data_IF_893305843415
#
_entry.id   IF_893305843415
#
_cell.length_a   1.000
_cell.length_b   1.000
_cell.length_c   1.000
_cell.angle_alpha   90.00
_cell.angle_beta   90.00
_cell.angle_gamma   90.00
#
_symmetry.space_group_name_H-M   'P 1'
#
loop_
_entity.id
_entity.type
_entity.pdbx_description
1 polymer ?
#
# COMPACT_ATOMS: atom_id res chain seq x y z
N UNK A 1 7.93 9.24 -2.02
CA UNK A 1 7.39 7.76 -1.69
C UNK A 1 6.07 8.11 -1.39
N UNK A 2 5.39 6.88 -1.65
CA UNK A 2 4.07 6.37 -2.13
C UNK A 2 3.81 5.91 -0.42
N UNK A 3 2.78 6.71 0.06
CA UNK A 3 1.70 6.57 1.45
C UNK A 3 0.69 5.92 1.35
N UNK A 4 0.37 4.61 2.82
CA UNK A 4 -0.79 4.36 3.25
C UNK A 4 -1.43 4.94 4.52
N UNK A 5 -2.34 5.73 3.93
CA UNK A 5 -3.12 5.95 5.29
C UNK A 5 -4.00 4.92 6.27
N UNK A 6 -3.42 5.15 7.38
CA UNK A 6 -4.45 4.11 8.34
C UNK A 6 -5.31 4.91 9.16
N UNK A 7 -6.54 4.37 9.09
CA UNK A 7 -7.78 4.99 9.54
C UNK A 7 -8.72 3.82 9.73
N UNK A 8 -9.51 4.78 10.93
CA UNK A 8 -10.65 3.65 11.80
C UNK A 8 -11.21 4.91 12.56
N UNK A 9 -12.38 3.75 13.06
CA UNK A 9 -13.21 4.17 14.19
C UNK A 9 -12.25 4.42 15.39
N UNK A 10 -12.52 4.94 16.66
CA UNK A 10 -11.92 4.59 18.25
C UNK A 10 -12.02 3.10 18.30
N UNK A 11 -10.84 2.59 19.44
CA UNK A 11 -10.90 1.73 19.86
C UNK A 11 -10.89 0.39 18.62
N UNK A 12 -10.80 0.62 17.61
CA UNK A 12 -10.69 -0.58 16.85
C UNK A 12 -9.03 -1.20 16.24
N UNK A 13 -8.12 -0.97 17.67
CA UNK A 13 -6.84 -1.47 17.43
C UNK A 13 -5.82 -0.79 16.44
N UNK A 14 -6.14 0.98 15.72
CA UNK A 14 -5.47 1.38 14.84
C UNK A 14 -4.16 1.85 15.38
N UNK A 15 -3.85 2.62 16.61
CA UNK A 15 -2.84 2.60 16.77
C UNK A 15 -1.88 1.36 17.08
N UNK A 16 -2.40 0.71 17.76
CA UNK A 16 -1.81 -0.82 17.96
C UNK A 16 -0.95 -1.52 16.91
N UNK A 17 -1.68 -1.53 15.62
CA UNK A 17 -1.28 -1.93 14.32
C UNK A 17 -0.11 -0.68 14.16
N UNK A 18 -0.09 0.21 13.74
CA UNK A 18 0.64 1.71 13.56
C UNK A 18 2.03 0.89 14.76
N UNK A 19 1.98 1.19 15.41
CA UNK A 19 2.83 0.57 16.59
C UNK A 19 3.61 -0.57 16.53
N UNK A 20 2.65 -1.65 15.70
CA UNK A 20 3.42 -3.13 15.22
C UNK A 20 4.24 -2.60 14.17
N UNK A 21 3.54 -2.09 13.01
CA UNK A 21 4.50 -1.65 11.42
C UNK A 21 5.64 -1.13 11.99
N UNK A 22 5.68 -0.21 12.69
CA UNK A 22 6.45 1.01 12.93
C UNK A 22 7.62 -0.12 13.79
N UNK A 23 7.82 -0.92 14.69
CA UNK A 23 8.31 -1.03 15.50
C UNK A 23 9.33 -2.35 15.11
N UNK A 24 8.72 -3.31 14.01
CA UNK A 24 9.60 -3.57 12.85
C UNK A 24 10.59 -3.18 11.76
N UNK A 25 10.20 -1.74 11.79
CA UNK A 25 11.28 -0.61 11.39
C UNK A 25 12.41 -0.15 12.30
N UNK A 26 12.24 0.10 13.22
CA UNK A 26 13.31 0.11 14.14
C UNK A 26 14.48 -0.86 13.92
N UNK A 27 13.98 -1.71 14.06
CA UNK A 27 15.60 -2.75 14.04
C UNK A 27 16.26 -2.59 12.54
N UNK A 28 15.56 -1.64 11.16
CA UNK A 28 16.18 -1.46 9.90
C UNK A 28 16.62 -0.12 9.67
N UNK A 29 15.48 0.99 10.81
CA UNK A 29 16.41 2.31 10.74
C UNK A 29 17.69 2.46 11.09
N UNK A 30 18.71 1.16 11.65
CA UNK A 30 20.19 1.84 11.50
C UNK A 30 20.45 1.46 10.20
N UNK A 31 19.97 0.77 9.23
CA UNK A 31 20.75 1.21 7.82
C UNK A 31 20.01 2.11 6.82
N UNK A 32 19.03 3.13 7.65
CA UNK A 32 18.45 4.30 7.28
C UNK A 32 18.95 5.03 7.68
N UNK A 33 20.22 6.20 7.03
CA UNK A 33 20.52 7.13 7.61
C UNK A 33 19.36 8.44 7.54
N UNK A 34 18.68 8.79 6.17
CA UNK A 34 17.83 9.39 6.11
C UNK A 34 16.36 9.04 6.80
N UNK A 35 16.30 8.68 7.52
CA UNK A 35 14.52 8.69 8.25
C UNK A 35 14.53 9.29 9.16
N UNK A 36 13.58 10.40 8.34
CA UNK A 36 13.24 11.45 9.68
C UNK A 36 12.19 10.62 10.02
N UNK A 37 11.71 11.11 11.31
CA UNK A 37 10.75 10.92 12.22
C UNK A 37 10.15 11.76 12.65
N UNK A 38 9.02 11.61 11.30
CA UNK A 38 8.00 12.81 11.81
C UNK A 38 6.94 11.80 12.54
N UNK A 39 6.49 12.46 13.45
CA UNK A 39 5.47 12.06 14.41
C UNK A 39 4.27 11.25 13.26
N UNK A 40 3.46 10.28 13.79
CA UNK A 40 2.70 9.48 12.74
C UNK A 40 2.66 9.11 11.21
N UNK A 41 3.97 9.09 10.99
CA UNK A 41 4.96 8.54 10.04
C UNK A 41 5.68 7.45 9.86
N UNK A 42 5.64 6.45 9.85
CA UNK A 42 6.13 4.58 9.67
C UNK A 42 6.73 4.45 8.45
N UNK A 43 8.22 4.34 7.81
CA UNK A 43 8.77 3.98 7.37
C UNK A 43 8.86 2.47 7.33
N UNK A 44 8.26 1.84 6.65
CA UNK A 44 8.01 0.00 6.80
C UNK A 44 8.69 -0.92 5.69
N UNK A 45 9.53 -1.58 6.07
CA UNK A 45 10.02 -2.54 4.73
C UNK A 45 9.47 -3.31 4.10
N UNK A 46 9.31 -3.49 3.29
CA UNK A 46 8.69 -4.32 2.57
C UNK A 46 9.49 -6.07 2.41
N UNK A 47 8.37 -6.53 2.89
CA UNK A 47 9.14 -8.27 3.47
C UNK A 47 9.53 -9.30 1.69
N UNK A 48 10.47 -8.87 1.90
CA UNK A 48 11.01 -10.12 0.10
C UNK A 48 12.18 -11.03 0.65
N UNK A 49 11.58 -12.04 0.78
CA UNK A 49 12.14 -13.57 0.74
C UNK A 49 13.37 -13.40 -0.24
N UNK A 50 13.50 -12.97 -1.41
CA UNK A 50 14.46 -13.06 -2.35
C UNK A 50 15.85 -12.32 -1.99
N UNK A 51 15.93 -11.10 -1.16
CA UNK A 51 16.94 -10.95 -0.39
C UNK A 51 18.30 -11.75 0.38
N UNK A 52 17.62 -12.79 0.95
CA UNK A 52 18.55 -12.90 1.71
C UNK A 52 19.30 -14.29 0.81
N UNK A 53 18.75 -15.12 0.34
CA UNK A 53 19.10 -15.77 -0.86
C UNK A 53 20.34 -15.17 -1.90
N UNK A 54 19.97 -13.90 -2.03
CA UNK A 54 20.30 -13.22 -3.38
C UNK A 54 22.25 -12.64 -2.00
N UNK A 55 22.16 -12.62 -1.03
CA UNK A 55 22.81 -11.55 -0.28
C UNK A 55 23.75 -13.04 0.17
N UNK A 56 23.46 -14.52 0.09
CA UNK A 56 23.94 -15.50 0.72
C UNK A 56 24.61 -15.82 -0.94
N UNK A 57 24.41 -15.87 -2.13
CA UNK A 57 24.92 -15.75 -3.52
C UNK A 57 26.03 -15.27 -3.90
N UNK A 58 25.57 -13.67 -3.51
CA UNK A 58 26.88 -12.83 -3.66
C UNK A 58 27.97 -12.63 -2.44
N UNK A 59 27.69 -13.15 -1.25
CA UNK A 59 28.79 -13.28 0.02
C UNK A 59 28.27 -11.85 0.82
N UNK A 60 27.66 -10.92 0.32
CA UNK A 60 27.63 -9.92 1.45
C UNK A 60 26.24 -10.09 2.40
N UNK A 61 26.12 -9.29 3.97
CA UNK A 61 25.55 -9.29 4.70
C UNK A 61 24.73 -7.88 4.98
N UNK A 62 25.03 -6.99 3.78
CA UNK A 62 24.39 -5.80 3.79
C UNK A 62 22.99 -6.29 2.52
N UNK A 63 21.79 -6.04 4.06
CA UNK A 63 20.50 -6.69 2.95
C UNK A 63 19.81 -5.38 3.22
N UNK A 64 19.25 -4.40 1.73
CA UNK A 64 18.04 -3.21 2.09
C UNK A 64 16.99 -3.53 1.13
N UNK A 65 15.88 -3.67 2.22
CA UNK A 65 14.83 -3.96 1.29
C UNK A 65 13.88 -2.51 1.02
N UNK A 66 12.90 -2.85 0.01
CA UNK A 66 12.29 -1.90 -0.39
C UNK A 66 11.59 -1.36 1.09
N UNK A 67 10.48 -0.42 0.58
CA UNK A 67 9.70 0.69 1.86
C UNK A 67 8.83 1.24 1.58
N UNK A 68 7.67 1.06 1.74
CA UNK A 68 6.56 1.75 2.03
C UNK A 68 6.43 2.74 3.18
N UNK A 69 5.95 3.94 3.41
CA UNK A 69 5.63 4.90 4.26
C UNK A 69 4.03 4.84 4.72
N UNK A 70 3.55 4.26 5.74
CA UNK A 70 2.50 4.32 6.54
C UNK A 70 2.26 5.31 7.87
N UNK A 71 0.70 5.74 7.31
CA UNK A 71 0.56 7.41 8.31
C UNK A 71 -0.77 7.09 8.92
N UNK A 72 -0.37 7.43 10.27
CA UNK A 72 -1.66 6.78 11.59
C UNK A 72 -2.42 8.41 11.32
N UNK A 73 -3.41 8.16 11.03
CA UNK A 73 -4.30 9.36 10.82
C UNK A 73 -6.05 8.81 12.29
N UNK A 74 -5.78 10.21 12.46
CA UNK A 74 -6.42 9.78 14.31
C UNK A 74 -7.83 9.53 13.85
N UNK A 75 -8.63 8.59 14.40
CA UNK A 75 -9.44 8.43 14.27
C UNK A 75 -10.60 9.27 14.02
N UNK A 76 -11.63 8.92 13.13
CA UNK A 76 -12.80 9.40 12.53
C UNK A 76 -13.62 9.83 13.67
N UNK A 77 -14.24 11.07 13.59
CA UNK A 77 -15.72 10.91 14.79
C UNK A 77 -17.12 11.12 13.68
N UNK A 78 -18.00 11.05 13.94
CA UNK A 78 -19.31 11.20 12.84
C UNK A 78 -19.78 12.74 12.66
N UNK A 79 -19.67 13.47 11.79
CA UNK A 79 -19.82 14.69 11.47
C UNK A 79 -18.39 15.20 10.93
N UNK A 80 -17.24 14.32 10.90
CA UNK A 80 -16.22 15.11 10.28
C UNK A 80 -16.03 16.08 8.71
N UNK A 81 -17.04 15.44 8.32
CA UNK A 81 -17.55 16.08 6.89
C UNK A 81 -18.63 17.63 7.40
N UNK A 82 -18.62 17.99 8.23
CA UNK A 82 -19.61 18.93 8.40
C UNK A 82 -18.10 20.11 8.60
N UNK A 83 -17.04 20.09 8.86
CA UNK A 83 -16.55 21.27 9.12
C UNK A 83 -15.78 21.79 9.95
N UNK A 84 -15.93 21.01 11.32
CA UNK A 84 -15.04 21.54 12.70
C UNK A 84 -14.38 20.69 12.64
N UNK A 85 -12.79 21.89 13.11
CA UNK A 85 -11.71 21.19 13.79
C UNK A 85 -11.03 19.70 13.18
N UNK A 86 -11.18 18.92 14.17
CA UNK A 86 -10.31 17.53 14.12
C UNK A 86 -11.16 16.98 12.43
N UNK A 87 -12.08 17.33 12.21
CA UNK A 87 -12.69 16.13 11.08
C UNK A 87 -11.92 16.97 9.45
N UNK A 88 -11.85 18.33 9.78
CA UNK A 88 -10.57 19.00 8.04
C UNK A 88 -9.71 18.09 8.10
N UNK A 89 -9.13 18.16 9.65
CA UNK A 89 -7.53 17.85 9.66
C UNK A 89 -7.22 16.12 9.30
N UNK A 90 -8.38 15.76 9.53
CA UNK A 90 -8.89 13.92 9.23
C UNK A 90 -8.78 13.70 7.69
N UNK A 91 -9.73 14.64 6.87
CA UNK A 91 -9.62 14.55 5.73
C UNK A 91 -8.48 14.83 4.83
N UNK A 92 -7.80 15.73 5.45
CA UNK A 92 -6.77 16.83 4.78
C UNK A 92 -5.53 15.55 5.10
N UNK A 93 -5.10 14.86 5.50
CA UNK A 93 -3.97 13.90 6.20
C UNK A 93 -4.72 12.91 5.10
N UNK A 94 -5.55 12.14 4.72
CA UNK A 94 -6.28 11.40 3.77
C UNK A 94 -5.99 11.62 2.63
N UNK A 95 -5.93 12.88 2.57
CA UNK A 95 -5.58 13.60 0.77
C UNK A 95 -3.95 13.16 0.41
N UNK A 96 -3.48 12.98 1.56
CA UNK A 96 -1.75 13.22 1.30
C UNK A 96 -1.23 11.95 1.24
N UNK A 97 -2.26 10.82 1.19
CA UNK A 97 -2.15 9.51 1.16
C UNK A 97 -2.51 9.02 -0.06
N UNK A 98 -1.69 7.86 -0.57
CA UNK A 98 -1.81 7.28 -1.68
C UNK A 98 -2.54 5.69 -1.76
N UNK A 99 -2.94 5.38 -1.17
CA UNK A 99 -4.20 4.51 -0.22
C UNK A 99 -4.36 4.46 0.87
N UNK A 100 -5.43 4.06 1.18
CA UNK A 100 -6.45 3.67 2.52
C UNK A 100 -6.18 2.25 3.01
N UNK A 101 -5.83 1.87 4.16
CA UNK A 101 -6.26 0.62 4.91
C UNK A 101 -6.70 1.22 5.84
N UNK A 102 -7.59 0.65 6.32
CA UNK A 102 -9.15 1.14 6.93
C UNK A 102 -9.14 -0.12 8.00
N UNK A 103 -9.07 0.04 9.24
CA UNK A 103 -9.04 -0.96 10.60
C UNK A 103 -10.22 -0.86 10.92
N UNK A 104 -10.54 -2.09 10.92
CA UNK A 104 -11.66 -2.59 11.14
C UNK A 104 -11.65 -3.78 12.44
N UNK A 105 -12.93 -3.60 13.57
CA UNK A 105 -12.84 -4.39 14.51
C UNK A 105 -13.89 -5.45 14.22
N UNK A 106 -13.06 -6.80 14.37
CA UNK A 106 -14.00 -8.04 14.06
C UNK A 106 -13.57 -9.08 15.16
N UNK A 107 -13.80 -8.38 16.91
CA UNK A 107 -13.73 -9.13 17.73
C UNK A 107 -14.65 -8.39 18.93
N UNK A 108 -14.95 -9.41 19.82
CA UNK A 108 -15.43 -8.80 21.07
C UNK A 108 -15.01 -8.68 22.07
N UNK A 109 -14.87 -7.62 23.02
CA UNK A 109 -13.76 -7.98 24.20
C UNK A 109 -14.96 -6.65 25.04
N UNK A 110 -15.11 -7.23 26.23
CA UNK A 110 -15.92 -6.63 26.77
C UNK A 110 -14.74 -5.09 27.74
N UNK A 111 -13.26 -5.32 28.36
CA UNK A 111 -12.96 -4.53 28.56
C UNK A 111 -12.53 -3.00 27.80
N UNK A 112 -12.77 -3.22 26.47
CA UNK A 112 -12.35 -2.43 25.13
C UNK A 112 -13.67 -1.76 24.35
N UNK A 113 -14.34 -0.75 24.86
CA UNK A 113 -15.43 -0.14 24.76
C UNK A 113 -15.73 0.53 23.28
N UNK A 114 -16.98 -0.33 22.79
CA UNK A 114 -17.30 0.45 20.95
C UNK A 114 -17.74 1.77 21.43
N UNK A 115 -17.59 2.55 20.32
CA UNK A 115 -17.99 4.05 20.39
C UNK A 115 -19.23 4.04 19.93
N UNK A 116 -19.97 2.95 19.24
CA UNK A 116 -21.81 2.59 18.96
C UNK A 116 -22.15 1.93 19.88
N UNK A 117 -21.04 1.27 21.05
CA UNK A 117 -21.74 0.57 22.06
C UNK A 117 -22.02 -1.11 21.43
N UNK A 118 -22.19 -1.35 20.44
CA UNK A 118 -21.96 -2.83 19.88
C UNK A 118 -20.66 -2.81 18.71
N UNK A 119 -20.32 -3.97 18.73
CA UNK A 119 -19.38 -4.20 17.53
C UNK A 119 -20.44 -4.56 16.31
N UNK A 120 -19.65 -3.74 14.91
CA UNK A 120 -20.62 -3.99 13.78
C UNK A 120 -19.54 -3.70 12.55
N UNK A 121 -19.16 -4.47 12.15
CA UNK A 121 -18.29 -4.05 10.68
C UNK A 121 -18.65 -3.26 9.71
N UNK A 122 -20.26 -3.93 9.86
CA UNK A 122 -20.52 -3.24 8.14
C UNK A 122 -20.96 -1.42 8.57
N UNK A 123 -21.67 -1.60 9.68
CA UNK A 123 -21.71 -0.50 10.32
C UNK A 123 -20.86 0.71 9.83
N UNK A 124 -19.56 0.18 10.74
CA UNK A 124 -18.20 0.67 11.12
C UNK A 124 -17.64 1.09 9.40
N UNK A 125 -17.80 0.10 8.74
CA UNK A 125 -16.92 0.52 7.50
C UNK A 125 -17.88 1.58 6.68
N UNK A 126 -19.14 1.39 6.87
CA UNK A 126 -19.87 2.47 6.46
C UNK A 126 -20.17 4.32 6.86
N UNK A 127 -20.31 3.96 8.09
CA UNK A 127 -19.78 5.44 8.97
C UNK A 127 -18.57 6.12 8.59
N UNK A 128 -17.22 5.10 7.85
CA UNK A 128 -16.35 6.17 7.37
C UNK A 128 -16.54 6.41 6.26
N UNK A 129 -17.18 5.39 5.44
CA UNK A 129 -17.38 5.60 4.00
C UNK A 129 -18.48 6.67 3.59
N UNK A 130 -19.66 6.86 4.20
CA UNK A 130 -20.22 7.96 4.44
C UNK A 130 -19.57 9.23 4.71
N UNK A 131 -18.84 9.47 5.33
CA UNK A 131 -18.00 10.70 5.57
C UNK A 131 -17.27 11.21 4.38
N UNK A 132 -16.22 9.91 3.65
CA UNK A 132 -15.69 10.68 2.69
C UNK A 132 -16.49 10.81 1.43
N UNK A 133 -17.24 10.00 1.31
CA UNK A 133 -18.43 10.14 0.05
C UNK A 133 -18.90 11.76 0.52
N UNK A 134 -19.10 12.01 1.54
CA UNK A 134 -19.75 13.42 1.56
C UNK A 134 -18.49 14.77 0.95
N UNK A 135 -17.73 14.73 1.83
CA UNK A 135 -16.83 15.48 1.45
C UNK A 135 -16.07 15.21 0.21
N UNK A 136 -16.27 13.79 -0.81
CA UNK A 136 -16.45 13.80 -2.13
C UNK A 136 -17.11 14.63 -2.93
N UNK A 137 -18.58 14.74 -2.45
CA UNK A 137 -19.70 15.28 -3.18
C UNK A 137 -19.48 16.73 -2.85
N UNK A 138 -18.96 17.44 -2.08
CA UNK A 138 -18.75 19.02 -1.90
C UNK A 138 -17.85 18.88 -2.83
N UNK A 139 -16.55 17.77 -2.96
CA UNK A 139 -15.55 18.50 -3.94
C UNK A 139 -15.94 18.35 -5.61
N UNK A 140 -17.00 17.40 -5.66
CA UNK A 140 -17.51 17.17 -7.30
C UNK A 140 -18.14 18.05 -7.71
N UNK A 141 -18.94 18.76 -6.89
CA UNK A 141 -19.93 20.03 -7.04
C UNK A 141 -19.30 21.08 -7.24
N UNK A 142 -18.06 21.62 -6.51
CA UNK A 142 -17.00 22.79 -6.79
C UNK A 142 -16.41 22.48 -8.18
N UNK A 143 -15.67 21.19 -8.41
CA UNK A 143 -15.68 20.86 -9.82
C UNK A 143 -15.97 20.95 -11.06
N UNK A 144 -17.73 20.55 -11.08
CA UNK A 144 -18.96 20.51 -11.61
C UNK A 144 -18.85 22.04 -11.95
N UNK A 145 -19.56 23.02 -11.15
CA UNK A 145 -19.15 24.64 -11.26
C UNK A 145 -17.87 24.77 -11.95
N UNK A 146 -16.91 24.81 -11.43
CA UNK A 146 -15.95 25.12 -12.88
C UNK A 146 -15.67 24.97 -14.18
N UNK A 147 -16.30 23.53 -14.14
CA UNK A 147 -16.52 22.86 -15.50
C UNK A 147 -17.37 23.08 -16.44
N UNK A 148 -18.82 23.61 -15.81
CA UNK A 148 -19.18 24.03 -16.75
C UNK A 148 -19.02 25.40 -17.25
N UNK A 149 -18.38 26.86 -16.72
CA UNK A 149 -17.66 28.04 -16.50
C UNK A 149 -16.96 27.38 -17.45
N UNK A 150 -15.99 26.90 -18.03
CA UNK A 150 -15.26 26.61 -18.82
C UNK A 150 -15.50 25.71 -20.31
N UNK A 151 -16.85 25.48 -20.30
CA UNK A 151 -17.56 24.67 -21.27
C UNK A 151 -18.18 25.57 -21.89
N UNK A 152 -18.54 26.61 -21.54
CA UNK A 152 -19.20 28.15 -22.59
C UNK A 152 -17.96 28.76 -23.22
N UNK A 153 -16.56 28.15 -22.77
CA UNK A 153 -15.56 28.78 -23.84
C UNK A 153 -15.35 27.83 -24.58
N UNK A 154 -15.89 26.69 -24.74
CA UNK A 154 -15.61 25.96 -25.81
C UNK A 154 -14.62 24.75 -25.30
N UNK A 155 -14.32 24.58 -24.14
CA UNK A 155 -12.92 23.98 -23.29
C UNK A 155 -13.87 22.10 -23.87
N UNK A 156 -12.97 21.25 -24.61
CA UNK A 156 -13.10 20.24 -24.50
C UNK A 156 -12.75 19.30 -23.77
N UNK A 157 -12.12 19.27 -22.83
CA UNK A 157 -11.77 18.79 -21.37
C UNK A 157 -12.86 19.09 -20.19
N UNK A 158 -13.16 20.20 -20.12
CA UNK A 158 -14.35 20.49 -19.37
C UNK A 158 -15.52 19.61 -19.44
N UNK A 159 -16.06 19.41 -21.14
CA UNK A 159 -17.06 18.11 -21.19
C UNK A 159 -16.75 16.97 -20.88
N UNK A 160 -15.37 16.49 -21.52
CA UNK A 160 -15.21 14.99 -20.52
C UNK A 160 -15.02 15.06 -19.36
N UNK A 161 -14.75 16.10 -18.47
CA UNK A 161 -14.85 15.99 -16.80
C UNK A 161 -16.19 16.03 -16.55
N UNK A 162 -17.69 16.95 -17.30
CA UNK A 162 -18.58 16.51 -16.52
C UNK A 162 -19.26 15.55 -16.96
N UNK A 163 -18.71 14.57 -18.25
CA UNK A 163 -19.26 13.19 -18.02
C UNK A 163 -18.90 12.36 -17.50
N UNK A 164 -17.90 12.59 -16.52
CA UNK A 164 -16.64 12.01 -15.96
C UNK A 164 -18.08 11.97 -14.02
N UNK A 165 -18.19 13.07 -14.37
CA UNK A 165 -18.94 13.81 -12.96
C UNK A 165 -20.24 13.10 -12.45
N UNK A 166 -21.16 13.11 -14.27
CA UNK A 166 -22.36 12.74 -14.06
C UNK A 166 -22.55 11.10 -13.75
N UNK A 167 -21.24 10.64 -13.65
CA UNK A 167 -21.04 8.41 -13.51
C UNK A 167 -20.70 8.78 -11.75
N UNK A 168 -20.35 9.72 -11.49
CA UNK A 168 -19.32 9.27 -10.28
C UNK A 168 -20.45 9.82 -9.15
N UNK A 169 -21.00 11.02 -9.48
CA UNK A 169 -21.65 11.71 -8.37
C UNK A 169 -22.96 10.94 -8.01
N UNK A 170 -23.39 10.45 -9.07
CA UNK A 170 -24.90 9.51 -7.86
C UNK A 170 -24.22 8.14 -7.17
N UNK A 171 -23.23 7.41 -6.96
CA UNK A 171 -22.43 6.90 -6.45
C UNK A 171 -22.55 7.62 -4.85
N UNK A 172 -21.38 9.36 -5.22
CA UNK A 172 -21.27 9.73 -3.61
C UNK A 172 -22.54 10.12 -3.65
N UNK A 173 -23.62 10.33 -4.01
CA UNK A 173 -25.22 10.81 -3.41
C UNK A 173 -25.46 9.98 -2.73
N UNK A 174 -25.47 8.50 -3.09
CA UNK A 174 -25.65 7.48 -2.40
C UNK A 174 -24.84 6.88 -1.04
N UNK A 175 -23.99 7.37 -0.64
CA UNK A 175 -23.14 6.93 0.25
C UNK A 175 -22.06 5.94 -0.38
N UNK A 176 -22.23 6.00 -1.53
CA UNK A 176 -20.92 4.87 -2.08
C UNK A 176 -19.45 5.18 -2.98
N UNK A 177 -18.88 4.60 -2.45
CA UNK A 177 -17.41 4.91 -3.33
C UNK A 177 -17.22 5.32 -4.72
N UNK A 178 -16.43 6.21 -4.89
CA UNK A 178 -16.50 6.80 -6.63
C UNK A 178 -15.37 5.49 -6.94
N UNK A 179 -14.56 4.47 -6.02
CA UNK A 179 -14.46 3.26 -7.11
C UNK A 179 -15.03 2.33 -7.48
N UNK A 180 -16.27 2.24 -6.81
CA UNK A 180 -17.32 1.43 -7.79
C UNK A 180 -17.88 1.86 -8.81
N UNK A 181 -17.25 2.52 -9.02
CA UNK A 181 -18.36 2.93 -10.71
C UNK A 181 -17.06 2.49 -11.68
N UNK A 182 -18.17 2.24 -12.94
CA UNK A 182 -17.35 1.48 -13.79
C UNK A 182 -16.79 2.55 -14.26
N UNK A 183 -15.71 3.06 -15.07
CA UNK A 183 -15.01 4.03 -15.73
C UNK A 183 -14.34 3.16 -16.69
N UNK A 184 -13.93 3.81 -18.04
CA UNK A 184 -13.24 3.51 -18.70
C UNK A 184 -11.54 3.95 -18.59
N UNK A 185 -10.59 3.65 -19.15
CA UNK A 185 -9.09 3.86 -18.77
C UNK A 185 -8.96 5.67 -18.88
N UNK A 186 -9.68 6.08 -20.10
CA UNK A 186 -9.44 7.52 -20.17
C UNK A 186 -10.72 8.48 -19.17
N UNK A 187 -11.62 7.72 -18.81
CA UNK A 187 -12.40 8.19 -17.33
C UNK A 187 -11.53 8.38 -16.29
N UNK A 188 -11.12 7.12 -16.22
CA UNK A 188 -9.98 6.95 -14.77
C UNK A 188 -9.27 7.86 -14.53
N UNK A 189 -8.35 8.03 -15.95
CA UNK A 189 -6.97 9.01 -15.87
C UNK A 189 -8.22 10.35 -15.68
N UNK A 190 -8.91 10.70 -16.14
CA UNK A 190 -9.41 11.95 -15.75
C UNK A 190 -10.25 12.56 -14.34
N UNK A 191 -10.86 10.83 -13.67
CA UNK A 191 -11.23 11.20 -12.15
C UNK A 191 -9.94 10.80 -11.49
N UNK A 192 -8.89 10.55 -11.50
CA UNK A 192 -7.90 11.12 -11.04
C UNK A 192 -7.50 12.13 -10.71
N UNK A 193 -7.69 13.04 -11.89
CA UNK A 193 -7.75 14.82 -11.61
C UNK A 193 -8.47 15.17 -10.38
N UNK A 194 -9.52 15.07 -9.71
CA UNK A 194 -10.23 15.47 -8.88
C UNK A 194 -10.16 14.82 -7.66
N UNK A 195 -8.85 13.96 -7.26
CA UNK A 195 -8.47 14.00 -6.30
C UNK A 195 -9.95 13.50 -5.22
N UNK A 196 -10.59 12.58 -5.47
CA UNK A 196 -11.50 12.36 -4.67
C UNK A 196 -10.91 11.06 -3.49
N UNK A 197 -11.24 11.05 -2.65
CA UNK A 197 -10.84 10.36 -1.35
C UNK A 197 -11.64 8.88 -1.85
N UNK A 198 -12.40 8.81 -2.05
CA UNK A 198 -13.39 7.20 -2.11
C UNK A 198 -12.32 6.88 -3.40
N UNK A 199 -12.35 7.30 -4.56
CA UNK A 199 -11.09 6.78 -5.21
C UNK A 199 -10.03 5.98 -5.23
N UNK A 200 -9.69 6.18 -4.29
CA UNK A 200 -8.36 5.68 -3.93
C UNK A 200 -8.67 4.27 -3.75
N UNK A 201 -7.33 3.74 -4.28
CA UNK A 201 -7.71 2.22 -3.61
C UNK A 201 -7.54 1.98 -1.88
N UNK A 202 -8.47 0.66 -1.70
CA UNK A 202 -8.93 0.49 -0.09
C UNK A 202 -8.40 -0.50 0.25
N UNK A 203 -7.23 -0.65 1.57
CA UNK A 203 -7.20 -2.65 2.03
C UNK A 203 -8.25 -2.91 3.74
N UNK A 204 -8.87 -3.29 3.28
CA UNK A 204 -9.77 -3.17 4.86
C UNK A 204 -9.35 -4.00 5.85
N UNK A 205 -8.39 -3.92 7.23
CA UNK A 205 -7.42 -4.51 7.88
C UNK A 205 -8.64 -5.34 9.27
N UNK A 206 -9.17 -6.39 8.59
CA UNK A 206 -10.21 -7.06 9.85
C UNK A 206 -9.13 -7.61 10.95
N UNK A 207 -9.61 -6.60 11.89
CA UNK A 207 -8.76 -6.85 13.05
C UNK A 207 -9.61 -7.61 14.35
N UNK A 208 -8.91 -9.39 14.48
CA UNK A 208 -9.47 -9.69 15.24
C UNK A 208 -8.83 -10.64 16.40
N UNK A 209 -8.79 -10.90 17.46
CA UNK A 209 -8.52 -11.94 18.13
C UNK A 209 -8.07 -13.04 17.53
N UNK A 210 -6.97 -13.49 18.60
CA UNK A 210 -6.20 -15.09 18.54
C UNK A 210 -6.30 -15.88 18.11
N UNK A 211 -7.22 -16.20 18.07
CA UNK A 211 -8.27 -17.58 18.44
C UNK A 211 -9.07 -17.68 17.11
N UNK A 212 -9.49 -16.20 16.57
CA UNK A 212 -9.55 -16.43 15.36
C UNK A 212 -8.94 -16.46 13.26
N UNK A 213 -7.55 -16.37 14.11
CA UNK A 213 -6.50 -16.31 13.43
C UNK A 213 -6.57 -17.68 12.20
N UNK A 214 -6.62 -18.52 12.88
CA UNK A 214 -6.51 -19.91 12.42
C UNK A 214 -7.43 -20.02 11.27
N UNK A 215 -8.80 -19.49 11.93
CA UNK A 215 -9.60 -20.47 10.90
C UNK A 215 -10.79 -18.95 10.91
N UNK A 216 -10.50 -18.03 9.82
CA UNK A 216 -11.02 -16.78 9.96
C UNK A 216 -12.42 -16.49 9.43
N UNK A 217 -12.00 -17.75 8.22
CA UNK A 217 -13.65 -18.05 7.71
C UNK A 217 -14.66 -18.18 8.08
N UNK A 218 -14.55 -18.84 9.76
CA UNK A 218 -15.51 -19.12 9.82
C UNK A 218 -16.16 -17.91 10.58
N UNK A 219 -15.70 -16.43 10.87
CA UNK A 219 -16.47 -15.09 11.88
C UNK A 219 -16.90 -14.99 10.54
N UNK A 220 -18.05 -15.04 11.54
CA UNK A 220 -19.11 -14.37 10.58
C UNK A 220 -18.85 -12.33 10.37
N UNK A 221 -17.75 -11.86 11.14
CA UNK A 221 -17.79 -10.30 10.77
C UNK A 221 -16.72 -10.23 10.20
N UNK A 222 -15.62 -11.11 9.82
CA UNK A 222 -14.62 -11.11 8.80
C UNK A 222 -15.32 -11.26 7.52
N UNK A 223 -16.11 -12.51 7.67
CA UNK A 223 -16.89 -12.43 5.93
C UNK A 223 -17.81 -12.00 5.60
N UNK A 224 -18.40 -10.72 6.34
CA UNK A 224 -18.75 -9.42 6.09
C UNK A 224 -18.10 -8.05 5.48
N UNK A 225 -16.58 -8.30 5.81
CA UNK A 225 -15.89 -7.68 5.94
C UNK A 225 -15.51 -8.54 4.60
N UNK A 226 -15.22 -9.35 4.09
CA UNK A 226 -14.84 -9.76 2.72
C UNK A 226 -15.64 -9.29 1.42
N UNK A 227 -16.81 -9.90 2.27
CA UNK A 227 -18.17 -9.44 1.19
C UNK A 227 -18.09 -7.94 0.65
N UNK A 228 -18.23 -7.21 1.28
CA UNK A 228 -18.00 -5.54 1.43
C UNK A 228 -16.31 -5.26 0.34
N UNK A 229 -15.06 -5.72 0.66
CA UNK A 229 -14.27 -5.44 0.00
C UNK A 229 -14.29 -6.00 -1.48
N UNK A 230 -15.09 -7.30 -1.67
CA UNK A 230 -15.17 -7.69 -2.99
C UNK A 230 -16.12 -6.86 -3.45
N UNK A 231 -17.34 -6.36 -3.26
CA UNK A 231 -17.94 -5.22 -3.56
C UNK A 231 -18.21 -4.20 -4.11
N UNK A 232 -16.68 -3.80 -3.70
CA UNK A 232 -16.07 -2.12 -3.70
C UNK A 232 -14.47 -2.43 -4.45
N UNK A 233 -13.49 -3.50 -5.14
CA UNK A 233 -12.89 -3.48 -5.74
C UNK A 233 -11.57 -3.09 -5.34
N UNK A 234 -11.95 -3.41 -3.33
CA UNK A 234 -11.01 -3.50 -2.38
C UNK A 234 -10.50 -4.33 -2.03
N UNK A 235 -9.39 -4.79 -1.50
CA UNK A 235 -8.55 -5.50 -0.41
C UNK A 235 -9.04 -6.19 0.72
N UNK A 236 -8.74 -7.16 1.26
CA UNK A 236 -9.47 -7.83 2.71
C UNK A 236 -7.92 -8.41 3.48
N UNK A 237 -7.31 -8.06 4.30
CA UNK A 237 -6.79 -8.71 4.76
C UNK A 237 -6.75 -8.65 6.41
N UNK A 238 -6.63 -9.67 7.35
CA UNK A 238 -7.12 -10.23 8.68
C UNK A 238 -5.90 -10.34 8.89
N UNK A 239 -5.87 -9.43 10.20
CA UNK A 239 -4.98 -9.42 11.30
C UNK A 239 -5.25 -9.47 12.71
N UNK A 240 -4.40 -9.57 13.50
CA UNK A 240 -4.46 -10.02 15.14
C UNK A 240 -3.45 -8.52 15.16
N UNK A 241 -4.01 -7.29 16.08
CA UNK A 241 -2.90 -6.38 15.88
C UNK A 241 -2.26 -6.25 17.61
N UNK A 242 -2.79 -6.45 18.45
CA UNK A 242 -2.64 -7.53 19.56
C UNK A 242 -1.37 -8.31 19.47
N UNK A 243 -1.44 -9.54 18.81
CA UNK A 243 -0.81 -10.36 18.43
C UNK A 243 0.55 -9.84 17.74
N UNK A 244 0.21 -9.15 16.65
CA UNK A 244 1.50 -8.36 15.97
C UNK A 244 2.21 -7.58 17.06
N UNK A 245 1.92 -6.61 17.82
CA UNK A 245 2.75 -6.05 18.73
C UNK A 245 3.15 -6.89 19.85
N UNK A 246 3.10 -8.33 19.94
CA UNK A 246 3.98 -9.17 21.12
C UNK A 246 4.75 -9.95 19.74
N UNK A 247 4.45 -10.17 18.59
CA UNK A 247 5.86 -10.81 18.06
C UNK A 247 7.22 -9.76 17.74
N UNK A 248 6.64 -8.84 17.79
CA UNK A 248 7.23 -7.74 17.56
C UNK A 248 8.87 -7.56 18.99
N UNK A 249 8.31 -8.13 19.99
CA UNK A 249 9.38 -8.29 21.32
C UNK A 249 10.23 -9.63 21.13
N UNK A 250 9.39 -10.61 20.19
CA UNK A 250 10.09 -11.69 19.79
C UNK A 250 11.74 -11.84 19.16
N UNK A 251 12.61 -12.39 19.09
CA UNK A 251 13.54 -12.79 18.28
C UNK A 251 13.00 -13.35 16.81
N UNK A 252 13.62 -12.76 15.61
CA UNK A 252 13.08 -13.34 14.43
C UNK A 252 12.53 -15.07 14.55
N UNK A 253 13.23 -15.55 14.88
CA UNK A 253 13.26 -17.07 15.07
C UNK A 253 12.28 -17.55 15.84
N UNK A 254 11.86 -17.60 16.88
CA UNK A 254 10.48 -17.37 17.69
C UNK A 254 9.69 -17.01 17.15
N UNK A 255 9.58 -15.99 16.38
CA UNK A 255 8.27 -15.37 15.82
C UNK A 255 7.22 -16.77 14.84
N UNK A 256 8.23 -16.48 14.01
CA UNK A 256 7.77 -18.03 12.97
C UNK A 256 7.58 -19.23 13.39
N UNK A 257 8.12 -19.99 14.60
CA UNK A 257 7.66 -21.21 15.47
C UNK A 257 5.82 -20.34 16.23
N UNK A 258 6.22 -19.17 16.48
CA UNK A 258 5.25 -18.76 17.23
C UNK A 258 3.33 -18.86 16.23
N UNK A 259 4.26 -18.28 14.96
CA UNK A 259 2.53 -18.62 13.90
C UNK A 259 2.46 -19.69 13.53
N UNK A 260 3.33 -20.15 12.98
CA UNK A 260 3.62 -21.93 13.02
C UNK A 260 2.28 -22.75 13.93
N UNK A 261 2.84 -22.55 15.31
CA UNK A 261 1.95 -22.91 16.62
C UNK A 261 0.31 -22.72 16.26
N UNK A 262 0.16 -21.49 15.89
CA UNK A 262 -1.41 -21.17 15.71
C UNK A 262 -1.94 -21.54 14.31
N UNK A 263 -1.25 -21.75 13.57
CA UNK A 263 -1.35 -22.65 12.13
C UNK A 263 -1.55 -21.17 10.68
N UNK A 264 -0.50 -20.48 11.48
CA UNK A 264 -0.51 -19.37 10.27
C UNK A 264 0.75 -18.96 9.85
N UNK A 265 1.05 -18.88 8.41
CA UNK A 265 2.58 -19.41 7.87
C UNK A 265 3.47 -17.83 7.53
N UNK A 266 2.24 -16.96 8.05
CA UNK A 266 2.85 -14.92 7.80
C UNK A 266 2.41 -14.30 8.55
N UNK A 267 2.64 -13.34 9.16
CA UNK A 267 2.10 -12.45 9.90
C UNK A 267 1.36 -11.25 9.24
N UNK A 268 0.63 -11.03 9.69
CA UNK A 268 -1.13 -10.22 9.35
C UNK A 268 -0.24 -8.81 8.84
N UNK A 269 0.77 -8.30 9.65
CA UNK A 269 1.21 -7.02 9.16
C UNK A 269 1.92 -7.08 7.76
N UNK A 270 2.88 -8.75 8.18
CA UNK A 270 3.85 -8.56 6.63
C UNK A 270 2.63 -8.78 5.30
N UNK A 271 1.60 -9.68 5.48
CA UNK A 271 0.28 -9.32 4.16
C UNK A 271 0.10 -7.99 4.18
N UNK A 272 -0.85 -7.52 5.13
CA UNK A 272 -0.60 -5.75 4.99
C UNK A 272 0.20 -5.49 4.04
N UNK A 273 1.33 -5.27 4.89
CA UNK A 273 2.35 -4.44 3.83
C UNK A 273 2.77 -5.07 2.64
N UNK A 274 2.46 -6.45 2.06
CA UNK A 274 2.47 -6.47 0.62
C UNK A 274 1.94 -6.38 -0.06
N UNK A 275 0.98 -6.22 0.40
CA UNK A 275 -0.84 -5.94 0.16
C UNK A 275 -0.73 -4.18 -0.14
N UNK A 276 -0.45 -3.61 0.55
CA UNK A 276 -0.52 -2.17 0.30
C UNK A 276 0.83 -1.58 -0.51
N UNK A 277 1.51 -2.71 -0.85
CA UNK A 277 3.23 -2.41 -1.75
C UNK A 277 2.34 -2.49 -3.60
N UNK A 278 1.64 -3.80 -3.34
CA UNK A 278 0.99 -4.20 -4.53
C UNK A 278 -0.09 -3.40 -5.22
N UNK A 279 -0.98 -3.17 -4.72
CA UNK A 279 -2.05 -2.10 -4.51
C UNK A 279 -1.84 -0.60 -5.19
N UNK A 280 -0.63 -0.39 -4.37
CA UNK A 280 0.19 1.06 -4.99
C UNK A 280 0.52 0.75 -6.53
N UNK A 281 0.37 0.11 -6.99
CA UNK A 281 0.94 -0.06 -8.38
C UNK A 281 2.41 -0.58 -8.01
N UNK A 282 3.09 -1.21 -7.34
CA UNK A 282 4.62 -0.65 -7.13
C UNK A 282 5.24 -2.32 -7.23
N UNK A 283 6.26 -2.04 -7.75
CA UNK A 283 7.06 -3.49 -7.76
C UNK A 283 9.02 -3.36 -7.37
N UNK A 284 9.64 -4.38 -7.37
CA UNK A 284 10.77 -4.44 -7.12
C UNK A 284 11.27 -4.80 -7.72
N UNK A 285 12.38 -3.96 -8.36
CA UNK A 285 13.73 -5.07 -8.94
C UNK A 285 15.15 -5.00 -7.83
N UNK A 286 16.36 -5.65 -8.57
CA UNK A 286 17.25 -6.11 -7.78
C UNK A 286 18.35 -5.77 -7.94
N UNK A 287 19.10 -5.23 -7.13
CA UNK A 287 20.90 -5.68 -7.42
C UNK A 287 21.35 -6.01 -6.32
N UNK A 288 22.28 -6.86 -7.07
CA UNK A 288 23.07 -8.13 -6.00
C UNK A 288 24.07 -7.51 -6.37
N UNK A 289 25.14 -7.44 -5.17
CA UNK A 289 26.92 -7.13 -5.58
C UNK A 289 27.50 -7.58 -3.74
N UNK A 290 28.82 -7.19 -4.08
CA UNK A 290 29.59 -7.59 -3.16
C UNK A 290 29.60 -6.90 -2.14
N UNK A 291 29.16 -5.52 -1.96
CA UNK A 291 28.54 -4.20 -1.24
C UNK A 291 27.33 -4.56 -0.19
N UNK A 292 26.45 -4.81 -1.20
CA UNK A 292 24.84 -4.89 -0.58
C UNK A 292 24.23 -5.77 -1.92
N UNK A 293 23.34 -6.34 -1.37
CA UNK A 293 21.82 -6.57 -2.24
C UNK A 293 20.60 -5.67 -1.73
N UNK A 294 20.48 -5.08 -2.56
CA UNK A 294 18.95 -4.09 -2.47
C UNK A 294 18.08 -4.31 -3.24
N UNK A 295 16.52 -4.28 -3.10
CA UNK A 295 15.19 -3.90 -3.40
C UNK A 295 15.08 -2.44 -3.93
N UNK A 296 14.97 -2.41 -5.01
CA UNK A 296 14.31 -0.70 -5.55
C UNK A 296 12.84 -1.03 -5.95
N UNK A 297 12.06 0.11 -5.51
CA UNK A 297 10.81 0.12 -5.65
C UNK A 297 10.81 1.01 -7.07
N UNK A 298 9.32 0.47 -8.09
CA UNK A 298 9.46 1.28 -8.81
C UNK A 298 7.97 1.34 -9.23
N UNK A 299 7.62 1.96 -9.77
CA UNK A 299 6.05 1.94 -10.65
C UNK A 299 5.88 0.35 -11.43
N UNK A 300 4.89 -0.12 -11.31
CA UNK A 300 4.62 -1.28 -12.72
C UNK A 300 4.61 -0.42 -13.81
N UNK A 301 5.26 -1.04 -14.77
CA UNK A 301 5.37 -0.39 -16.35
C UNK A 301 6.56 0.25 -16.73
N UNK A 302 7.25 0.46 -15.66
CA UNK A 302 8.58 1.39 -15.47
C UNK A 302 9.50 1.20 -17.10
N UNK A 303 10.23 1.98 -17.52
CA UNK A 303 11.26 1.44 -18.58
C UNK A 303 12.22 1.74 -17.58
N UNK A 304 13.53 0.51 -18.05
CA UNK A 304 14.73 0.25 -17.68
C UNK A 304 15.83 1.57 -17.59
N UNK A 305 15.50 2.61 -17.97
CA UNK A 305 16.04 3.85 -18.18
C UNK A 305 15.88 4.67 -17.07
N UNK A 306 14.30 4.69 -16.54
CA UNK A 306 13.57 5.36 -16.04
C UNK A 306 14.15 4.80 -14.45
N UNK A 307 13.71 3.18 -14.33
CA UNK A 307 14.24 2.59 -13.12
C UNK A 307 15.90 2.38 -12.70
N UNK A 308 16.45 2.83 -13.66
CA UNK A 308 18.39 2.89 -13.60
C UNK A 308 18.02 4.54 -12.87
N UNK A 309 16.98 5.37 -13.07
CA UNK A 309 16.88 7.02 -11.96
C UNK A 309 16.87 6.56 -10.66
N UNK A 310 16.70 5.73 -10.42
CA UNK A 310 16.12 5.76 -9.03
C UNK A 310 17.17 5.15 -8.30
N UNK A 311 18.18 4.11 -8.56
CA UNK A 311 19.51 4.30 -8.23
C UNK A 311 20.45 5.81 -8.08
N UNK A 312 20.36 6.30 -9.26
CA UNK A 312 20.92 7.42 -9.16
C UNK A 312 20.86 8.48 -10.76
N UNK A 313 20.51 9.20 -10.64
CA UNK A 313 20.16 10.34 -11.90
C UNK A 313 21.68 10.46 -12.93
N UNK A 314 22.69 10.16 -12.76
CA UNK A 314 23.91 10.14 -13.31
C UNK A 314 23.42 8.55 -14.12
N UNK A 315 23.00 7.38 -13.66
CA UNK A 315 22.91 6.22 -14.31
C UNK A 315 21.86 6.42 -15.20
N UNK A 316 20.77 7.02 -15.07
CA UNK A 316 19.70 7.41 -16.14
C UNK A 316 19.98 7.97 -17.06
N UNK A 317 20.88 8.97 -16.67
CA UNK A 317 21.91 10.29 -18.08
C UNK A 317 22.32 9.26 -18.82
N UNK A 318 23.65 8.26 -18.33
CA UNK A 318 24.62 7.80 -19.09
C UNK A 318 24.11 6.17 -19.28
N UNK A 319 22.41 6.39 -19.28
CA UNK A 319 22.28 4.80 -19.44
C UNK A 319 22.40 4.57 -20.75
N UNK A 320 22.99 3.27 -21.08
CA UNK A 320 23.52 2.24 -22.11
C UNK A 320 22.86 0.63 -22.22
N UNK A 321 22.88 0.13 -21.42
CA UNK A 321 21.76 -1.02 -21.30
C UNK A 321 21.67 -1.55 -19.71
N UNK A 322 20.71 -2.06 -19.92
CA UNK A 322 20.36 -3.56 -18.69
C UNK A 322 20.63 -4.91 -18.59
N UNK A 323 21.89 -5.36 -18.17
CA UNK A 323 22.11 -6.70 -18.02
C UNK A 323 21.27 -7.54 -17.31
N UNK A 324 19.97 -7.98 -17.27
CA UNK A 324 18.76 -8.39 -16.83
C UNK A 324 18.57 -9.94 -16.26
N UNK A 325 18.79 -10.53 -15.40
CA UNK A 325 18.45 -12.09 -15.41
C UNK A 325 17.30 -12.07 -14.22
N UNK A 326 16.12 -13.02 -14.41
CA UNK A 326 15.28 -12.96 -13.15
C UNK A 326 15.77 -13.46 -12.55
N UNK A 327 15.02 -13.86 -10.58
CA UNK A 327 15.57 -14.16 -9.48
C UNK A 327 15.72 -15.48 -9.47
N UNK A 328 14.73 -16.29 -10.19
CA UNK A 328 14.62 -17.55 -10.22
C UNK A 328 15.79 -18.56 -11.10
N UNK A 329 16.57 -17.79 -12.62
CA UNK A 329 17.13 -17.94 -13.16
C UNK A 329 18.70 -18.19 -12.63
N UNK A 330 18.98 -16.78 -11.72
CA UNK A 330 20.28 -16.69 -10.80
C UNK A 330 19.98 -17.12 -9.86
N UNK A 331 19.51 -17.64 -9.20
CA UNK A 331 19.60 -18.68 -7.87
C UNK A 331 20.05 -20.41 -8.53
N UNK A 332 19.35 -20.69 -9.39
CA UNK A 332 19.01 -22.06 -10.27
C UNK A 332 20.69 -22.03 -10.84
N UNK A 333 21.16 -20.68 -11.51
CA UNK A 333 22.46 -20.87 -11.86
C UNK A 333 23.71 -21.04 -10.38
N UNK A 334 23.44 -20.56 -9.17
CA UNK A 334 24.52 -20.70 -8.70
C UNK A 334 25.14 -18.96 -8.79
N UNK A 335 25.45 -18.68 -9.84
CA UNK A 335 26.18 -17.61 -9.78
C UNK A 335 25.88 -16.59 -11.36
N UNK A 336 26.06 -15.23 -11.47
CA UNK A 336 25.95 -14.43 -12.62
C UNK A 336 26.69 -15.21 -13.90
N UNK A 337 28.05 -15.48 -13.68
CA UNK A 337 29.09 -16.22 -14.58
C UNK A 337 28.35 -17.62 -14.87
N UNK A 338 27.73 -18.38 -14.54
CA UNK A 338 26.67 -19.57 -14.91
C UNK A 338 25.51 -19.00 -15.72
N UNK A 339 25.49 -18.33 -15.12
CA UNK A 339 23.91 -17.75 -15.85
C UNK A 339 24.41 -17.08 -17.10
N UNK A 340 25.59 -16.46 -17.32
CA UNK A 340 25.96 -15.99 -18.92
C UNK A 340 26.16 -16.95 -19.50
N UNK A 341 26.95 -17.85 -19.28
CA UNK A 341 27.33 -18.78 -20.15
C UNK A 341 26.01 -19.93 -20.53
N UNK A 342 25.21 -19.69 -19.80
CA UNK A 342 23.89 -20.57 -20.49
C UNK A 342 22.53 -20.11 -20.98
N UNK A 343 23.40 -18.54 -21.03
CA UNK A 343 22.29 -17.60 -21.81
C UNK A 343 21.06 -17.06 -21.18
N UNK A 344 21.25 -17.27 -19.85
CA UNK A 344 19.78 -16.77 -19.06
C UNK A 344 20.03 -14.81 -19.02
N UNK A 345 21.11 -14.77 -19.37
CA UNK A 345 21.40 -12.81 -18.64
C UNK A 345 21.29 -12.23 -20.06
N UNK A 346 20.27 -11.64 -19.87
CA UNK A 346 19.55 -10.69 -21.31
C UNK A 346 20.09 -9.39 -21.17
N UNK A 347 20.54 -8.99 -21.88
CA UNK A 347 20.89 -7.55 -22.96
C UNK A 347 19.78 -6.80 -23.08
N UNK A 348 19.41 -5.81 -22.29
CA UNK A 348 17.96 -5.21 -22.40
C UNK A 348 18.40 -3.47 -22.60
N UNK A 349 17.48 -2.93 -23.59
CA UNK A 349 17.66 -1.41 -24.22
C UNK A 349 16.86 -0.93 -23.17
N UNK A 350 16.92 0.86 -23.14
CA UNK A 350 16.22 1.37 -22.60
C UNK A 350 14.70 1.74 -22.04
N UNK A 351 14.30 0.95 -23.15
CA UNK A 351 12.81 0.34 -23.54
C UNK A 351 12.10 -0.29 -23.05
N UNK A 352 12.69 -1.62 -22.58
CA UNK A 352 12.22 -2.42 -21.78
C UNK A 352 11.61 -2.05 -20.23
N UNK A 353 10.39 -3.01 -20.23
CA UNK A 353 9.57 -2.51 -19.06
C UNK A 353 10.13 -3.62 -18.16
N UNK A 354 10.40 -2.83 -17.46
CA UNK A 354 10.83 -3.94 -16.12
C UNK A 354 10.07 -4.80 -15.36
N UNK A 355 10.45 -6.03 -15.04
CA UNK A 355 9.41 -7.29 -14.56
C UNK A 355 9.82 -7.23 -13.06
N UNK A 356 8.98 -7.90 -12.18
CA UNK A 356 8.93 -7.70 -10.42
C UNK A 356 9.69 -9.10 -10.45
N UNK A 357 11.08 -8.57 -9.79
CA UNK A 357 12.03 -9.89 -8.98
C UNK A 357 13.63 -9.58 -10.33
N UNK A 358 13.23 -9.22 -11.50
CA UNK A 358 14.44 -9.04 -12.42
C UNK A 358 15.86 -8.24 -11.23
N UNK A 359 16.89 -9.59 -11.26
CA UNK A 359 18.00 -8.92 -10.81
C UNK A 359 18.61 -8.30 -12.02
N UNK A 360 19.21 -7.03 -11.87
CA UNK A 360 19.41 -5.72 -12.56
C UNK A 360 21.10 -5.15 -12.49
N UNK A 361 21.95 -4.89 -13.11
CA UNK A 361 22.77 -4.22 -13.24
C UNK A 361 23.08 -3.61 -14.49
N UNK A 362 23.00 -2.43 -14.04
CA UNK A 362 22.69 -0.98 -15.63
C UNK A 362 24.41 -0.76 -15.90
N UNK A 363 24.60 -0.94 -16.91
CA UNK A 363 25.82 -0.06 -17.93
C UNK A 363 25.48 1.16 -18.12
N UNK A 364 26.77 2.34 -17.62
CA UNK A 364 26.23 3.78 -18.03
C UNK A 364 27.68 4.08 -18.32
N UNK A 365 27.29 5.34 -18.73
CA UNK A 365 28.77 6.33 -18.91
C UNK A 365 28.20 8.06 -18.87
N UNK A 366 29.16 8.17 -17.76
CA UNK A 366 29.02 9.54 -17.13
C UNK A 366 30.04 10.27 -17.78
#
# INVERSE_FOLDING_TARGET
>A
MLRAGIVGLPNVGKSTLFNALTAQSAALAANYPFATIEPNVGVVAVPDDRLEPLAQLVKTQTIVPATVEFLDIAGLVRGASKGEGLGNQFLANIRETDTVVQVVRCFEDESVIHVEGKVDPVRDIETIQIELALADLATAERRREKAQKSLKGGDKLARAELEVLDKIQPALEAGRAARTVSLTDDERAIARSFFLLTLKPTIYAANVDETTLASPDENAMVTEVHRIAAGEAAECVVICAQLEAELVALPPHERLDYLNSLGVSTSGVDRLIKSAYHLLGLMSFLTAGEKEVRAWTIPQGTRAQTAAGTIHSDIERGFIRAEVISYEDLIAAGSTAVARDKGLLRLEGKDYIMQEGDVVHFRFNV
#
